data_IF_129600818871
#
_entry.id   IF_129600818871
#
_cell.length_a   1.000
_cell.length_b   1.000
_cell.length_c   1.000
_cell.angle_alpha   90.00
_cell.angle_beta   90.00
_cell.angle_gamma   90.00
#
_symmetry.space_group_name_H-M   'P 1'
#
loop_
_entity.id
_entity.type
_entity.pdbx_description
1 polymer ?
#
# COMPACT_ATOMS: atom_id res chain seq x y z
N UNK A 1 15.56 1.19 61.79
CA UNK A 1 14.50 0.59 60.93
C UNK A 1 13.94 1.74 60.04
N UNK A 2 14.32 1.43 58.67
CA UNK A 2 14.20 2.10 57.37
C UNK A 2 12.42 1.85 57.31
N UNK A 3 11.80 2.92 57.43
CA UNK A 3 9.84 3.06 57.71
C UNK A 3 9.04 2.31 56.23
N UNK A 4 8.19 0.97 56.83
CA UNK A 4 8.17 0.05 55.75
C UNK A 4 6.72 1.07 55.19
N UNK A 5 6.19 2.06 55.67
CA UNK A 5 5.26 3.26 54.86
C UNK A 5 6.06 3.89 54.13
N UNK A 6 6.97 4.20 54.06
CA UNK A 6 7.85 5.13 52.85
C UNK A 6 8.01 3.97 51.81
N UNK A 7 8.73 2.91 51.89
CA UNK A 7 9.26 2.08 50.60
C UNK A 7 7.78 1.59 50.34
N UNK A 8 6.68 1.11 50.81
CA UNK A 8 5.22 1.12 49.98
C UNK A 8 4.89 2.43 49.18
N UNK A 9 5.13 3.60 49.54
CA UNK A 9 4.78 4.67 48.65
C UNK A 9 5.83 4.85 47.59
N UNK A 10 6.54 5.05 47.86
CA UNK A 10 7.66 4.70 46.46
C UNK A 10 7.41 3.90 45.99
N UNK A 11 6.72 2.66 45.91
CA UNK A 11 6.59 1.15 45.22
C UNK A 11 5.75 1.44 44.27
N UNK A 12 4.68 2.21 45.14
CA UNK A 12 3.22 2.75 44.51
C UNK A 12 3.34 3.33 43.13
N UNK A 13 4.10 4.60 43.71
CA UNK A 13 4.70 5.76 42.79
C UNK A 13 5.53 5.34 41.76
N UNK A 14 6.45 4.53 41.78
CA UNK A 14 7.31 3.87 41.07
C UNK A 14 6.40 2.93 39.89
N UNK A 15 5.33 2.20 40.21
CA UNK A 15 4.70 1.86 39.34
C UNK A 15 3.30 2.35 38.65
N UNK A 16 3.20 3.75 39.44
CA UNK A 16 2.18 4.24 38.48
C UNK A 16 2.97 5.12 37.26
N UNK A 17 4.09 5.61 37.44
CA UNK A 17 4.83 6.29 36.58
C UNK A 17 5.30 5.31 35.34
N UNK A 18 5.48 3.88 35.00
CA UNK A 18 5.88 2.82 34.59
C UNK A 18 4.50 2.42 33.76
N UNK A 19 3.67 2.37 34.44
CA UNK A 19 2.30 2.61 33.73
C UNK A 19 2.06 3.51 32.65
N UNK A 20 1.89 4.58 33.49
CA UNK A 20 1.62 6.25 32.44
C UNK A 20 2.78 5.88 30.85
N UNK A 21 4.30 5.62 31.55
CA UNK A 21 5.01 5.79 30.76
C UNK A 21 4.78 4.40 29.41
N UNK A 22 4.40 3.65 30.12
CA UNK A 22 4.19 2.10 28.60
C UNK A 22 2.71 2.64 28.00
N UNK A 23 2.13 3.16 28.83
CA UNK A 23 0.42 3.76 27.75
C UNK A 23 0.86 4.75 27.27
N UNK A 24 1.97 5.90 27.74
CA UNK A 24 2.51 7.11 26.58
C UNK A 24 3.08 6.58 25.09
N UNK A 25 3.92 5.10 25.65
CA UNK A 25 4.37 4.57 24.51
C UNK A 25 3.47 3.86 23.66
N UNK A 26 2.66 3.51 24.07
CA UNK A 26 2.16 2.26 23.35
C UNK A 26 1.07 3.49 22.38
N UNK A 27 0.46 4.76 23.00
CA UNK A 27 0.09 5.67 22.21
C UNK A 27 0.71 5.84 20.84
N UNK A 28 1.78 6.55 21.09
CA UNK A 28 2.70 7.39 20.81
C UNK A 28 3.19 6.54 19.39
N UNK A 29 3.00 5.33 19.51
CA UNK A 29 3.71 3.97 18.58
C UNK A 29 2.42 4.22 17.81
N UNK A 30 1.11 3.69 18.29
CA UNK A 30 -0.02 3.52 17.32
C UNK A 30 -0.66 4.64 16.42
N UNK A 31 -0.07 5.77 16.87
CA UNK A 31 -0.46 7.21 16.35
C UNK A 31 0.48 7.12 14.82
N UNK A 32 1.58 6.73 15.37
CA UNK A 32 2.84 6.63 14.19
C UNK A 32 2.72 5.70 13.55
N UNK A 33 1.94 4.71 13.57
CA UNK A 33 1.37 3.37 12.79
C UNK A 33 0.38 4.00 12.08
N UNK A 34 -0.68 4.76 12.44
CA UNK A 34 -1.77 5.27 11.76
C UNK A 34 -1.19 6.31 10.87
N UNK A 35 -0.64 7.15 11.23
CA UNK A 35 0.06 8.21 10.31
C UNK A 35 1.19 7.46 8.87
N UNK A 36 1.74 6.62 9.01
CA UNK A 36 2.42 6.13 8.07
C UNK A 36 1.19 5.02 7.73
N UNK A 37 0.29 4.75 7.53
CA UNK A 37 -0.81 3.89 6.86
C UNK A 37 -1.62 4.98 5.96
N UNK A 38 -2.48 5.96 6.73
CA UNK A 38 -2.84 7.33 6.13
C UNK A 38 -2.07 7.74 5.02
N UNK A 39 -1.06 7.66 5.32
CA UNK A 39 0.07 8.60 4.09
C UNK A 39 0.31 7.27 2.90
N UNK A 40 0.57 6.17 3.33
CA UNK A 40 0.40 5.19 2.33
C UNK A 40 -0.69 5.15 1.50
N UNK A 41 -1.99 4.71 2.71
CA UNK A 41 -3.37 5.24 1.19
C UNK A 41 -3.65 6.54 0.61
N UNK A 42 -3.38 7.48 0.73
CA UNK A 42 -3.51 8.47 0.15
C UNK A 42 -2.49 8.85 -1.06
N UNK A 43 -1.70 7.89 -1.65
CA UNK A 43 -0.61 7.84 -2.66
C UNK A 43 -1.65 7.42 -3.94
N UNK A 44 -1.97 6.07 -3.47
CA UNK A 44 -3.13 5.53 -4.41
C UNK A 44 -4.17 6.30 -5.05
N UNK A 45 -4.90 6.79 -3.82
CA UNK A 45 -5.84 7.63 -4.31
C UNK A 45 -5.89 9.12 -4.68
N UNK A 46 -4.41 9.93 -5.31
CA UNK A 46 -4.08 10.70 -5.80
C UNK A 46 -3.78 10.54 -7.11
N UNK A 47 -3.49 8.80 -7.33
CA UNK A 47 -2.78 8.24 -8.37
C UNK A 47 -4.11 8.11 -9.29
N UNK A 48 -5.07 7.61 -8.51
CA UNK A 48 -6.37 7.04 -9.47
C UNK A 48 -6.99 7.96 -9.71
N UNK A 49 -7.48 9.09 -9.03
CA UNK A 49 -8.16 10.55 -9.55
C UNK A 49 -7.41 10.63 -10.66
N UNK A 50 -5.88 10.92 -10.56
CA UNK A 50 -5.54 11.23 -11.82
C UNK A 50 -5.52 10.40 -13.08
N UNK A 51 -5.74 9.51 -12.87
CA UNK A 51 -5.94 8.18 -13.98
C UNK A 51 -7.47 8.39 -14.78
N UNK A 52 -8.12 8.95 -13.66
CA UNK A 52 -9.68 8.90 -14.18
C UNK A 52 -9.49 10.32 -15.34
N UNK A 53 -8.85 11.35 -14.68
CA UNK A 53 -9.42 12.39 -15.24
C UNK A 53 -8.07 13.00 -16.86
N UNK A 54 -7.45 11.76 -16.94
CA UNK A 54 -6.11 12.42 -17.82
C UNK A 54 -5.98 10.52 -18.65
N UNK A 55 -5.41 11.40 -19.82
CA UNK A 55 -4.80 9.92 -20.80
C UNK A 55 -3.38 9.98 -20.63
N UNK A 56 -2.63 8.91 -20.02
CA UNK A 56 -1.01 8.31 -20.00
C UNK A 56 -0.84 7.70 -20.96
N UNK A 57 0.27 7.88 -21.83
CA UNK A 57 1.30 7.25 -22.67
C UNK A 57 2.04 5.93 -21.34
N UNK A 58 2.49 5.10 -21.67
CA UNK A 58 3.30 4.12 -20.99
C UNK A 58 4.20 4.71 -20.57
N UNK A 59 5.10 5.38 -21.02
CA UNK A 59 6.28 6.03 -20.33
C UNK A 59 5.88 6.92 -19.13
N UNK A 60 4.94 7.45 -19.12
CA UNK A 60 4.29 8.17 -18.05
C UNK A 60 4.07 7.40 -16.47
N UNK A 61 3.28 6.62 -17.29
CA UNK A 61 2.84 5.78 -16.37
C UNK A 61 4.00 4.59 -15.53
N UNK A 62 5.07 4.39 -16.47
CA UNK A 62 6.59 3.51 -15.52
C UNK A 62 7.23 4.89 -14.82
N UNK A 63 7.20 6.15 -15.37
CA UNK A 63 7.86 7.52 -14.77
C UNK A 63 7.33 7.33 -13.15
N UNK A 64 5.80 7.34 -13.26
CA UNK A 64 4.51 7.78 -12.32
C UNK A 64 5.02 6.68 -10.88
N UNK A 65 4.95 5.52 -11.61
CA UNK A 65 4.91 4.41 -10.67
C UNK A 65 6.65 4.02 -9.90
N UNK A 66 7.51 4.33 -10.29
CA UNK A 66 9.35 4.55 -10.33
C UNK A 66 9.01 5.57 -9.35
N UNK A 67 8.78 6.93 -10.03
CA UNK A 67 8.88 8.09 -8.56
C UNK A 67 7.75 7.91 -7.35
N UNK A 68 7.04 7.17 -7.55
CA UNK A 68 6.24 6.82 -6.29
C UNK A 68 6.99 6.33 -5.50
N UNK A 69 7.63 4.59 -6.06
CA UNK A 69 8.53 4.03 -5.18
C UNK A 69 9.33 4.90 -4.66
N UNK A 70 10.48 5.48 -5.14
CA UNK A 70 11.98 6.35 -5.02
C UNK A 70 11.59 7.45 -3.86
N UNK A 71 10.39 8.06 -3.80
CA UNK A 71 10.44 9.21 -3.07
C UNK A 71 9.20 8.47 -1.72
N UNK A 72 9.40 7.30 -1.63
CA UNK A 72 8.23 7.55 -0.17
C UNK A 72 9.05 5.71 -0.29
N UNK A 73 9.76 5.66 1.38
CA UNK A 73 10.28 5.18 2.02
C UNK A 73 9.43 3.94 2.50
N UNK A 74 8.28 3.88 2.80
CA UNK A 74 7.65 3.14 3.57
C UNK A 74 6.67 2.47 2.43
N UNK A 75 6.41 2.51 1.36
CA UNK A 75 6.18 2.19 -0.24
C UNK A 75 6.95 0.79 -0.17
N UNK A 76 7.00 -0.33 -0.52
CA UNK A 76 7.88 -1.57 -1.32
C UNK A 76 7.83 -1.34 -2.30
N UNK A 77 6.46 -1.55 -3.11
CA UNK A 77 6.49 -1.54 -4.37
C UNK A 77 4.62 -1.05 -4.22
N UNK A 78 4.87 -0.51 -5.95
CA UNK A 78 3.54 -0.04 -6.57
C UNK A 78 3.40 -0.42 -7.95
N UNK A 79 1.96 -0.60 -8.23
CA UNK A 79 1.57 -1.09 -9.93
C UNK A 79 0.50 -0.66 -10.46
N UNK A 80 0.32 -0.13 -11.47
CA UNK A 80 -0.82 0.21 -12.14
C UNK A 80 -1.11 -0.78 -13.17
N UNK A 81 -2.71 -1.58 -12.68
CA UNK A 81 -2.87 -2.91 -13.45
C UNK A 81 -4.19 -2.21 -14.19
N UNK A 82 -4.50 -2.68 -15.70
CA UNK A 82 -5.72 -2.66 -16.00
C UNK A 82 -6.36 -3.64 -16.49
N UNK A 83 -7.62 -3.55 -16.48
CA UNK A 83 -8.31 -4.67 -17.44
C UNK A 83 -7.84 -5.55 -18.82
N UNK A 84 -8.09 -6.69 -18.85
CA UNK A 84 -7.37 -7.11 -19.79
C UNK A 84 -8.12 -6.44 -21.08
N UNK A 85 -6.82 -6.02 -21.84
CA UNK A 85 -7.00 -5.14 -23.51
C UNK A 85 -7.13 -4.29 -23.29
N UNK A 86 -7.51 -3.34 -22.15
CA UNK A 86 -7.79 -2.42 -21.69
C UNK A 86 -7.00 -0.91 -21.78
N UNK A 87 -5.85 -1.45 -21.80
CA UNK A 87 -4.55 -0.17 -21.84
C UNK A 87 -4.28 -0.08 -23.38
N UNK A 88 -4.00 -1.73 -24.23
CA UNK A 88 -3.69 -1.51 -25.24
C UNK A 88 -4.30 -3.06 -26.13
N UNK A 89 -4.91 -2.58 -26.74
CA UNK A 89 -6.18 -3.73 -28.09
C UNK A 89 -5.08 -5.19 -28.22
N UNK A 90 -4.27 -5.02 -28.40
CA UNK A 90 -3.17 -6.47 -29.05
C UNK A 90 -2.31 -6.45 -27.53
N UNK A 91 -2.87 -6.30 -26.36
CA UNK A 91 -1.86 -6.26 -25.21
C UNK A 91 -2.84 -6.72 -23.98
N UNK A 92 -3.67 -8.44 -23.54
CA UNK A 92 -4.13 -8.83 -22.69
C UNK A 92 -3.45 -8.23 -21.55
N UNK A 93 -2.60 -8.07 -21.04
CA UNK A 93 -1.74 -7.82 -19.68
C UNK A 93 -1.36 -6.59 -19.66
N UNK A 94 -1.27 -5.60 -19.15
CA UNK A 94 -0.74 -4.40 -18.90
C UNK A 94 -0.35 -3.85 -17.17
N UNK A 95 0.27 -4.50 -16.47
CA UNK A 95 0.47 -4.17 -14.98
C UNK A 95 1.84 -4.02 -14.98
N UNK A 96 2.27 -3.16 -15.17
CA UNK A 96 4.06 -2.47 -14.62
C UNK A 96 3.92 -2.53 -13.68
N UNK A 97 4.99 -2.88 -12.72
CA UNK A 97 5.40 -3.03 -11.07
C UNK A 97 6.87 -2.81 -10.90
N UNK A 98 6.96 -1.46 -9.90
CA UNK A 98 8.67 -1.42 -9.63
C UNK A 98 8.28 -1.55 -7.64
N UNK A 99 9.12 -1.99 -7.38
CA UNK A 99 9.53 -2.50 -6.28
C UNK A 99 11.09 -2.64 -5.88
N UNK A 100 10.91 -2.22 -4.35
CA UNK A 100 12.29 -2.10 -3.36
C UNK A 100 13.06 -3.60 -3.63
N UNK A 101 14.68 -3.89 -3.80
CA UNK A 101 14.91 -4.50 -3.74
C UNK A 101 16.55 -4.84 -3.07
N UNK A 102 16.49 -4.41 -1.57
CA UNK A 102 17.41 -4.04 -0.71
C UNK A 102 17.70 -2.80 -1.57
N UNK A 103 18.58 -1.92 -1.40
CA UNK A 103 18.99 -0.64 -2.28
C UNK A 103 18.53 0.37 -3.28
N UNK A 104 17.95 -1.42 -4.42
CA UNK A 104 17.62 -0.86 -6.05
C UNK A 104 15.95 -0.75 -5.97
N UNK A 105 15.49 -0.20 -7.18
CA UNK A 105 14.50 -0.37 -7.66
C UNK A 105 14.24 -1.04 -8.57
N UNK A 106 14.07 -2.21 -8.83
CA UNK A 106 13.61 -3.45 -9.84
C UNK A 106 12.28 -2.81 -10.67
N UNK A 107 11.91 -3.45 -11.47
CA UNK A 107 11.08 -3.46 -12.35
C UNK A 107 10.82 -4.55 -13.06
N UNK A 108 9.14 -4.88 -13.16
CA UNK A 108 9.14 -6.37 -13.95
C UNK A 108 7.34 -6.30 -14.56
N UNK A 109 6.97 -6.34 -15.30
CA UNK A 109 5.20 -7.07 -15.97
C UNK A 109 4.50 -8.00 -14.88
N UNK A 110 4.28 -8.11 -13.78
CA UNK A 110 3.53 -8.77 -13.02
C UNK A 110 1.88 -9.36 -13.79
N UNK A 111 1.94 -8.87 -15.08
CA UNK A 111 0.63 -9.72 -15.84
C UNK A 111 1.40 -10.82 -16.79
N UNK A 112 1.26 -12.02 -16.69
CA UNK A 112 1.25 -12.96 -17.74
C UNK A 112 0.17 -14.20 -17.81
N UNK A 113 0.21 -15.34 -18.70
CA UNK A 113 -0.45 -16.64 -18.60
C UNK A 113 -0.15 -17.27 -17.33
N UNK A 114 0.85 -17.51 -16.55
CA UNK A 114 1.14 -17.80 -15.01
C UNK A 114 0.57 -17.07 -13.96
N UNK A 115 0.38 -15.27 -14.06
CA UNK A 115 0.24 -14.49 -13.29
C UNK A 115 -0.76 -13.53 -13.47
N UNK A 116 -2.48 -14.46 -13.66
CA UNK A 116 -3.24 -13.49 -13.99
C UNK A 116 -3.59 -12.34 -13.03
N UNK A 117 -3.08 -11.39 -13.05
CA UNK A 117 -3.21 -10.56 -11.76
C UNK A 117 -4.78 -10.20 -11.48
N UNK A 118 -5.53 -10.03 -12.09
CA UNK A 118 -7.02 -9.68 -12.12
C UNK A 118 -7.94 -11.06 -11.56
N UNK A 119 -7.51 -12.16 -11.17
CA UNK A 119 -7.81 -13.41 -10.00
C UNK A 119 -7.55 -13.14 -8.81
N UNK A 120 -6.64 -12.36 -8.83
CA UNK A 120 -5.83 -12.03 -6.93
C UNK A 120 -6.38 -11.12 -6.28
N UNK A 121 -6.88 -11.33 -5.14
CA UNK A 121 -7.87 -10.70 -4.12
C UNK A 121 -7.55 -9.31 -4.14
N UNK A 122 -6.01 -8.45 -4.01
CA UNK A 122 -5.77 -7.33 -4.32
C UNK A 122 -6.60 -6.25 -5.38
N UNK A 123 -6.73 -7.24 -6.71
CA UNK A 123 -6.98 -6.27 -7.66
C UNK A 123 -8.89 -6.52 -8.15
N UNK A 124 -9.10 -7.83 -7.65
CA UNK A 124 -10.61 -8.42 -7.44
C UNK A 124 -11.45 -7.74 -6.80
N UNK A 125 -11.35 -7.60 -5.27
CA UNK A 125 -11.82 -7.27 -4.23
C UNK A 125 -12.38 -5.62 -4.36
N UNK A 126 -11.44 -4.72 -4.60
CA UNK A 126 -11.37 -3.48 -5.11
C UNK A 126 -12.43 -3.23 -5.97
N UNK A 127 -12.12 -4.17 -7.08
CA UNK A 127 -13.22 -4.01 -8.36
C UNK A 127 -14.91 -4.14 -8.09
N UNK A 128 -14.72 -5.26 -7.69
CA UNK A 128 -16.24 -5.87 -7.26
C UNK A 128 -16.88 -5.14 -5.78
N UNK A 129 -15.93 -4.58 -4.76
CA UNK A 129 -16.67 -3.30 -3.99
C UNK A 129 -17.24 -2.12 -4.85
N UNK A 130 -16.51 -1.61 -5.20
CA UNK A 130 -15.95 -0.25 -6.03
C UNK A 130 -15.51 0.78 -4.80
N UNK A 131 -14.75 -0.26 -4.24
CA UNK A 131 -14.14 0.96 -3.20
C UNK A 131 -12.42 0.50 -2.95
N UNK A 132 -11.76 1.61 -2.31
CA UNK A 132 -10.31 1.29 -1.90
C UNK A 132 -10.48 0.82 -0.24
N UNK A 133 -9.54 -0.23 -0.98
CA UNK A 133 -9.26 -1.82 -0.33
C UNK A 133 -8.29 -1.95 0.17
N UNK A 134 -7.13 -2.53 1.51
CA UNK A 134 -6.38 -3.18 1.91
C UNK A 134 -6.65 -4.56 1.87
N UNK A 135 -5.76 -5.54 0.90
CA UNK A 135 -5.63 -6.45 0.91
C UNK A 135 -5.29 -7.50 2.95
N UNK A 136 -5.95 -8.68 2.96
CA UNK A 136 -5.39 -9.66 4.16
C UNK A 136 -4.06 -9.78 3.64
N UNK A 137 -2.67 -9.81 4.45
CA UNK A 137 -1.61 -10.12 3.94
C UNK A 137 -1.08 -11.35 3.42
N UNK A 138 -0.40 -11.79 2.34
CA UNK A 138 -0.57 -12.85 1.59
C UNK A 138 1.26 -12.60 1.17
N UNK A 139 1.86 -13.93 0.62
CA UNK A 139 3.20 -13.79 0.00
C UNK A 139 3.17 -13.72 -1.44
N UNK A 140 3.63 -12.72 -1.87
CA UNK A 140 3.64 -12.07 -3.44
C UNK A 140 4.55 -13.21 -4.08
N UNK A 141 4.18 -14.23 -4.70
CA UNK A 141 5.12 -14.92 -5.47
C UNK A 141 5.04 -14.56 -6.71
N UNK A 142 6.92 -14.69 -7.20
CA UNK A 142 6.71 -14.25 -8.38
C UNK A 142 6.87 -12.42 -9.00
N UNK A 143 6.66 -11.57 -8.05
CA UNK A 143 6.86 -10.16 -8.05
C UNK A 143 7.64 -9.63 -6.77
N UNK A 144 7.48 -9.84 -5.82
CA UNK A 144 8.11 -9.27 -4.69
C UNK A 144 8.89 -10.25 -3.89
N UNK A 145 8.38 -11.70 -4.02
CA UNK A 145 8.90 -12.85 -3.40
C UNK A 145 8.91 -12.58 -1.16
N UNK A 146 7.89 -11.31 -0.97
CA UNK A 146 8.03 -10.95 0.07
C UNK A 146 6.36 -11.03 0.57
N UNK A 147 6.44 -11.23 2.61
CA UNK A 147 4.91 -11.13 2.39
C UNK A 147 4.20 -9.54 2.67
N UNK A 148 3.50 -9.00 2.17
CA UNK A 148 3.03 -7.97 1.62
C UNK A 148 1.44 -7.97 2.01
N UNK A 149 0.89 -6.82 2.44
CA UNK A 149 -0.65 -6.35 2.02
C UNK A 149 0.04 -5.33 1.33
N UNK A 150 -1.29 -5.42 0.12
CA UNK A 150 -2.03 -4.40 -0.88
C UNK A 150 -2.77 -3.02 -0.41
N UNK A 151 -2.83 -2.15 -0.88
CA UNK A 151 -3.62 -0.96 -0.65
C UNK A 151 -3.93 -0.94 -1.76
N UNK A 152 -5.28 -1.25 -2.79
CA UNK A 152 -5.72 -0.66 -3.59
C UNK A 152 -6.66 -0.01 -4.05
N UNK A 153 -6.82 0.37 -5.22
CA UNK A 153 -7.86 1.72 -5.56
C UNK A 153 -8.09 1.18 -6.93
N UNK A 154 -9.78 1.35 -7.17
CA UNK A 154 -10.10 1.20 -8.03
C UNK A 154 -10.00 2.71 -9.17
N UNK A 155 -9.79 2.63 -10.09
CA UNK A 155 -10.09 3.93 -11.29
C UNK A 155 -10.52 3.38 -12.54
N UNK A 156 -11.01 4.47 -12.92
CA UNK A 156 -11.90 4.20 -14.27
C UNK A 156 -11.88 5.24 -15.46
N UNK A 157 -11.74 4.94 -16.50
CA UNK A 157 -11.85 5.81 -17.75
C UNK A 157 -13.20 5.86 -18.28
N UNK A 158 -13.94 6.80 -18.65
CA UNK A 158 -14.50 6.81 -19.06
C UNK A 158 -14.38 6.52 -20.91
N UNK A 159 -15.34 5.97 -21.55
CA UNK A 159 -14.74 5.41 -22.64
C UNK A 159 -15.33 6.33 -23.88
N UNK A 160 -14.14 6.81 -24.73
CA UNK A 160 -14.50 7.49 -25.98
C UNK A 160 -15.75 7.70 -26.41
N UNK A 161 -16.72 6.35 -25.87
CA UNK A 161 -17.82 6.39 -26.93
C UNK A 161 -19.33 6.51 -25.67
N UNK A 162 -18.81 6.73 -24.43
CA UNK A 162 -19.59 6.73 -23.57
C UNK A 162 -20.79 5.47 -22.88
N UNK A 163 -19.72 4.35 -23.36
CA UNK A 163 -19.91 2.85 -22.80
C UNK A 163 -19.19 2.69 -21.37
N UNK A 164 -20.10 2.52 -20.25
CA UNK A 164 -19.25 1.91 -18.85
C UNK A 164 -18.67 0.64 -19.64
#
# INVERSE_FOLDING_TARGET
>A
MIDNHNSKKIRSIFKGNLRVSAKNLSHSTLNKIESIIKAVEKIPQQMALSLDDSSYSKEELLLLLRKTVENNPEIYGSTIAFEPYMFDADSRYFAPYYYKNDKEIKFTFIGSESYKYFLWDWYKIPKEKNQSVWSEPYFDEGAGNIIMATYSVPFYREGKDGRE
#
